data_IF_681408734375
#
_entry.id   IF_681408734375
#
_cell.length_a   1.000
_cell.length_b   1.000
_cell.length_c   1.000
_cell.angle_alpha   90.00
_cell.angle_beta   90.00
_cell.angle_gamma   90.00
#
_symmetry.space_group_name_H-M   'P 1'
#
loop_
_entity.id
_entity.type
_entity.pdbx_description
1 polymer ?
#
# COMPACT_ATOMS: atom_id res chain seq x y z
N UNK A 1 23.74 -36.46 -15.22
CA UNK A 1 24.10 -35.58 -13.92
C UNK A 1 24.88 -34.61 -13.84
N UNK A 2 26.10 -34.41 -14.89
CA UNK A 2 26.44 -32.76 -14.61
C UNK A 2 25.58 -31.36 -15.41
N UNK A 3 24.52 -31.31 -16.01
CA UNK A 3 23.96 -30.78 -16.57
C UNK A 3 22.93 -30.01 -15.59
N UNK A 4 22.75 -30.97 -14.42
CA UNK A 4 21.68 -30.67 -13.63
C UNK A 4 22.37 -29.77 -12.39
N UNK A 5 23.91 -30.03 -12.12
CA UNK A 5 24.53 -29.02 -11.32
C UNK A 5 25.10 -27.87 -11.89
N UNK A 6 24.90 -27.78 -13.20
CA UNK A 6 25.31 -26.20 -13.75
C UNK A 6 24.09 -25.36 -14.19
N UNK A 7 22.69 -26.39 -14.05
CA UNK A 7 21.48 -25.38 -14.12
C UNK A 7 21.46 -24.90 -12.77
N UNK A 8 21.61 -25.59 -11.73
CA UNK A 8 21.42 -25.27 -10.60
C UNK A 8 22.83 -23.68 -10.03
N UNK A 9 23.68 -24.42 -10.38
CA UNK A 9 24.63 -23.16 -10.17
C UNK A 9 24.54 -21.82 -11.24
N UNK A 10 23.87 -21.69 -12.10
CA UNK A 10 23.40 -20.72 -13.19
C UNK A 10 21.94 -19.96 -12.42
N UNK A 11 21.33 -20.81 -11.98
CA UNK A 11 19.97 -20.46 -11.22
C UNK A 11 20.82 -19.64 -9.96
N UNK A 12 21.32 -20.42 -9.05
CA UNK A 12 21.89 -19.46 -8.05
C UNK A 12 22.91 -18.15 -8.20
N UNK A 13 23.50 -17.87 -9.29
CA UNK A 13 23.96 -16.65 -9.76
C UNK A 13 23.01 -15.89 -10.53
N UNK A 14 22.14 -16.02 -10.73
CA UNK A 14 20.71 -15.57 -11.59
C UNK A 14 20.11 -14.85 -10.06
N UNK A 15 20.39 -15.59 -9.23
CA UNK A 15 19.44 -14.72 -7.49
C UNK A 15 20.55 -13.99 -7.25
N UNK A 16 21.41 -13.94 -7.50
CA UNK A 16 22.76 -13.20 -6.82
C UNK A 16 22.76 -11.69 -8.04
N UNK A 17 22.52 -11.84 -9.15
CA UNK A 17 22.80 -10.94 -9.77
C UNK A 17 21.91 -9.52 -9.53
N UNK A 18 22.43 -8.07 -10.24
CA UNK A 18 22.03 -6.69 -9.79
C UNK A 18 20.55 -7.01 -10.42
N UNK A 19 19.31 -6.28 -9.79
CA UNK A 19 17.82 -5.77 -10.72
C UNK A 19 18.47 -4.85 -11.32
N UNK A 20 17.80 -4.71 -12.78
CA UNK A 20 17.42 -3.37 -13.08
C UNK A 20 15.81 -3.04 -13.28
N UNK A 21 15.51 -1.61 -12.65
CA UNK A 21 14.20 -1.14 -13.21
C UNK A 21 14.68 0.24 -14.05
N UNK A 22 13.44 -0.04 -14.74
CA UNK A 22 13.27 0.66 -15.69
C UNK A 22 12.11 2.04 -15.43
N UNK A 23 12.25 3.11 -15.14
CA UNK A 23 11.05 3.77 -14.57
C UNK A 23 11.17 4.81 -16.01
N UNK A 24 9.90 5.70 -16.47
CA UNK A 24 9.87 6.43 -17.09
C UNK A 24 9.32 7.86 -16.39
N UNK A 25 9.97 8.84 -16.06
CA UNK A 25 9.91 10.05 -15.18
C UNK A 25 9.89 11.36 -16.33
N UNK A 26 8.82 12.21 -15.53
CA UNK A 26 9.07 13.58 -16.28
C UNK A 26 8.29 14.06 -17.99
N UNK A 27 8.01 15.20 -18.15
CA UNK A 27 7.30 15.25 -19.38
C UNK A 27 7.94 15.27 -20.82
N UNK A 28 8.86 14.85 -20.19
CA UNK A 28 9.92 14.51 -21.12
C UNK A 28 10.19 13.08 -21.89
N UNK A 29 9.96 11.85 -21.11
CA UNK A 29 9.65 10.40 -21.41
C UNK A 29 10.93 9.77 -21.30
N UNK A 30 12.07 9.96 -20.61
CA UNK A 30 13.09 9.52 -20.52
C UNK A 30 13.34 8.28 -19.92
N UNK A 31 13.66 7.42 -20.48
CA UNK A 31 13.80 6.00 -19.73
C UNK A 31 15.19 5.61 -18.64
N UNK A 32 14.92 6.07 -17.23
CA UNK A 32 16.20 5.55 -16.39
C UNK A 32 16.30 4.60 -15.90
N UNK A 33 17.43 3.70 -16.29
CA UNK A 33 17.60 2.44 -15.78
C UNK A 33 18.21 2.62 -14.67
N UNK A 34 17.66 2.28 -13.28
CA UNK A 34 17.97 2.66 -12.11
C UNK A 34 18.37 0.74 -12.14
N UNK A 35 19.65 0.52 -10.76
CA UNK A 35 20.06 -0.82 -10.44
C UNK A 35 19.42 -0.73 -8.96
N UNK A 36 18.73 -1.83 -9.09
CA UNK A 36 18.01 -2.20 -7.87
C UNK A 36 18.07 -3.05 -7.15
N UNK A 37 18.49 -2.85 -6.05
CA UNK A 37 18.42 -4.62 -4.93
C UNK A 37 17.14 -5.26 -4.99
N UNK A 38 16.98 -6.03 -5.89
CA UNK A 38 16.07 -6.92 -5.59
C UNK A 38 15.64 -7.35 -4.78
N UNK A 39 14.38 -7.83 -4.34
CA UNK A 39 13.89 -8.49 -3.26
C UNK A 39 13.91 -9.81 -2.78
N UNK A 40 14.98 -10.02 -2.00
CA UNK A 40 15.65 -11.25 -1.90
C UNK A 40 14.12 -12.25 -1.84
N UNK A 41 12.97 -11.75 -1.34
CA UNK A 41 12.12 -13.05 -1.07
C UNK A 41 11.29 -12.99 -2.38
N UNK A 42 11.16 -12.11 -3.24
CA UNK A 42 10.34 -12.50 -4.65
C UNK A 42 11.51 -13.03 -5.41
N UNK A 43 12.60 -13.24 -5.38
CA UNK A 43 13.87 -14.04 -6.11
C UNK A 43 13.35 -15.39 -5.36
N UNK A 44 13.56 -15.56 -4.58
CA UNK A 44 13.84 -17.12 -3.73
C UNK A 44 12.03 -17.25 -4.40
N UNK A 45 11.11 -16.95 -4.43
CA UNK A 45 9.96 -17.78 -4.81
C UNK A 45 10.21 -17.92 -6.46
N UNK A 46 11.02 -17.56 -7.23
CA UNK A 46 10.91 -17.71 -8.64
C UNK A 46 11.93 -19.01 -8.40
N UNK A 47 13.21 -18.84 -8.02
CA UNK A 47 14.12 -20.26 -7.93
C UNK A 47 14.19 -21.14 -7.29
N UNK A 48 13.20 -20.95 -6.21
CA UNK A 48 12.90 -22.41 -5.40
C UNK A 48 12.36 -23.48 -6.34
N UNK A 49 11.26 -23.11 -7.06
CA UNK A 49 10.68 -24.09 -7.86
C UNK A 49 11.09 -25.00 -7.78
N UNK A 50 12.46 -24.38 -9.42
CA UNK A 50 12.81 -24.99 -9.72
C UNK A 50 14.39 -25.92 -9.04
N UNK A 51 14.56 -25.56 -8.09
CA UNK A 51 15.56 -26.49 -7.27
C UNK A 51 14.81 -27.10 -6.71
N UNK A 52 13.70 -26.93 -6.39
CA UNK A 52 12.96 -28.33 -5.37
C UNK A 52 12.08 -29.39 -6.46
N UNK A 53 12.20 -29.29 -7.85
CA UNK A 53 11.95 -30.39 -8.76
C UNK A 53 13.29 -31.18 -8.99
N UNK A 54 14.60 -30.68 -8.90
CA UNK A 54 15.46 -31.06 -8.88
C UNK A 54 15.62 -32.42 -8.06
N UNK A 55 15.42 -32.26 -6.98
CA UNK A 55 15.26 -33.17 -5.76
C UNK A 55 16.45 -33.43 -5.37
N UNK A 56 17.68 -31.99 -5.17
CA UNK A 56 19.05 -32.06 -5.17
C UNK A 56 19.19 -31.83 -3.44
N UNK A 57 20.46 -32.54 -2.98
CA UNK A 57 20.35 -31.82 -1.20
C UNK A 57 20.85 -30.86 -1.93
N UNK A 58 21.95 -30.35 -2.75
CA UNK A 58 22.65 -28.65 -2.70
C UNK A 58 21.52 -27.82 -3.09
N UNK A 59 20.88 -28.12 -3.43
CA UNK A 59 19.47 -26.76 -3.98
C UNK A 59 18.64 -26.80 -2.56
N UNK A 60 17.95 -28.20 -1.96
CA UNK A 60 17.50 -27.77 -0.13
C UNK A 60 18.22 -26.79 0.51
N UNK A 61 19.84 -27.20 0.86
CA UNK A 61 20.71 -26.70 1.66
C UNK A 61 20.87 -25.19 1.34
N UNK A 62 21.35 -24.95 -0.86
CA UNK A 62 21.18 -23.33 -0.96
C UNK A 62 19.85 -22.61 -0.48
N UNK A 63 18.14 -23.05 -0.69
CA UNK A 63 17.22 -22.68 0.00
C UNK A 63 17.49 -22.02 1.57
N UNK A 64 17.64 -23.18 1.98
CA UNK A 64 17.82 -22.97 3.38
C UNK A 64 18.89 -21.75 3.98
N UNK A 65 20.26 -21.94 3.31
CA UNK A 65 20.91 -20.58 3.67
C UNK A 65 20.33 -19.55 3.48
N UNK A 66 19.65 -19.11 2.25
CA UNK A 66 18.96 -17.77 1.28
C UNK A 66 17.94 -17.86 2.61
N UNK A 67 17.01 -18.59 3.29
CA UNK A 67 16.02 -18.19 4.19
C UNK A 67 16.23 -17.53 5.69
N UNK A 68 18.07 -18.31 6.08
CA UNK A 68 18.66 -17.83 7.06
C UNK A 68 19.27 -16.56 6.28
N UNK A 69 19.39 -15.84 5.49
CA UNK A 69 20.44 -14.81 5.61
C UNK A 69 19.25 -13.75 4.97
N UNK A 70 18.09 -14.00 4.04
CA UNK A 70 16.73 -13.08 4.56
C UNK A 70 16.12 -12.97 6.03
N UNK A 71 16.12 -13.88 7.33
CA UNK A 71 16.03 -13.43 8.24
C UNK A 71 16.91 -12.99 9.00
N UNK A 72 18.22 -12.77 8.83
CA UNK A 72 18.85 -12.10 9.38
C UNK A 72 18.79 -10.49 8.76
N UNK A 73 18.63 -10.25 7.32
CA UNK A 73 18.60 -8.44 6.64
C UNK A 73 17.13 -8.15 7.60
N UNK A 74 16.03 -9.42 8.09
CA UNK A 74 15.20 -8.75 8.38
C UNK A 74 15.44 -8.47 10.24
N UNK A 75 15.87 -8.97 10.33
CA UNK A 75 16.47 -8.69 12.35
C UNK A 75 17.20 -7.30 12.00
N UNK A 76 18.19 -7.20 11.30
CA UNK A 76 19.28 -6.11 11.04
C UNK A 76 18.58 -4.87 10.52
N UNK A 77 16.81 -4.96 10.30
CA UNK A 77 16.12 -4.01 9.90
C UNK A 77 16.64 -3.31 8.51
N UNK A 78 17.70 -4.22 7.48
CA UNK A 78 17.72 -3.89 5.78
C UNK A 78 16.72 -4.43 5.34
N UNK A 79 16.02 -5.14 5.38
CA UNK A 79 14.42 -5.57 4.57
C UNK A 79 13.48 -5.20 5.43
N UNK A 80 12.34 -4.77 4.71
CA UNK A 80 11.43 -4.56 5.62
C UNK A 80 9.79 -5.62 5.45
N UNK A 81 9.58 -5.86 6.56
CA UNK A 81 8.15 -6.60 6.63
C UNK A 81 7.19 -6.46 5.67
N UNK A 82 6.77 -5.53 5.10
CA UNK A 82 5.78 -5.87 3.97
C UNK A 82 6.62 -6.44 2.57
N UNK A 83 7.89 -6.19 2.28
CA UNK A 83 8.60 -6.69 1.10
C UNK A 83 8.85 -8.63 1.31
N UNK A 84 8.53 -8.97 2.46
CA UNK A 84 8.59 -10.10 2.69
C UNK A 84 7.24 -11.07 2.79
N UNK A 85 6.62 -10.42 4.02
CA UNK A 85 4.94 -10.48 3.81
C UNK A 85 4.14 -10.50 2.32
N UNK A 86 4.45 -9.75 1.48
CA UNK A 86 3.77 -10.00 -0.29
C UNK A 86 4.28 -11.41 -0.56
N UNK A 87 5.26 -11.79 -0.37
CA UNK A 87 6.00 -13.30 -0.82
C UNK A 87 5.83 -14.30 0.18
N UNK A 88 4.75 -14.62 1.52
CA UNK A 88 4.84 -14.97 2.34
C UNK A 88 3.97 -16.34 1.65
N UNK A 89 2.52 -15.60 1.24
CA UNK A 89 1.47 -16.92 0.80
C UNK A 89 2.47 -17.96 -0.30
N UNK A 90 3.05 -17.40 -0.74
CA UNK A 90 4.21 -18.15 -2.02
C UNK A 90 5.02 -19.59 -1.42
N UNK A 91 5.82 -18.53 -0.36
CA UNK A 91 7.05 -19.50 0.23
C UNK A 91 6.01 -20.41 1.06
N UNK A 92 5.01 -20.05 1.95
CA UNK A 92 4.31 -21.23 2.10
C UNK A 92 3.55 -22.57 1.18
N UNK A 93 3.30 -22.08 0.64
CA UNK A 93 2.33 -23.11 -0.57
C UNK A 93 3.59 -23.67 -1.33
N UNK A 94 5.09 -23.63 -0.69
CA UNK A 94 6.20 -24.10 -1.45
C UNK A 94 7.03 -24.86 -0.53
N UNK A 95 6.28 -25.21 0.62
CA UNK A 95 6.61 -25.95 1.60
C UNK A 95 7.88 -25.34 2.32
N UNK A 96 8.50 -24.01 1.96
CA UNK A 96 9.64 -23.77 2.20
C UNK A 96 9.66 -23.22 3.85
N UNK A 97 8.18 -22.68 4.46
CA UNK A 97 7.55 -22.39 5.75
C UNK A 97 7.98 -23.11 6.71
N UNK A 98 7.72 -24.68 6.32
CA UNK A 98 7.66 -25.44 6.80
C UNK A 98 9.06 -26.11 7.51
N UNK A 99 9.83 -25.65 7.11
CA UNK A 99 11.28 -25.75 7.41
C UNK A 99 11.99 -24.87 8.98
N UNK A 100 13.04 -25.68 9.09
CA UNK A 100 13.28 -25.31 10.56
C UNK A 100 13.56 -23.50 9.88
N UNK A 101 13.96 -23.60 9.29
CA UNK A 101 14.79 -21.86 8.60
C UNK A 101 13.89 -21.32 8.59
N UNK A 102 12.33 -21.39 7.61
CA UNK A 102 11.09 -21.21 7.29
C UNK A 102 9.80 -21.04 8.93
N UNK A 103 10.52 -21.29 9.99
CA UNK A 103 9.77 -21.07 11.26
C UNK A 103 10.82 -19.62 11.50
N UNK A 104 11.73 -19.69 11.64
CA UNK A 104 12.53 -18.96 12.26
C UNK A 104 12.24 -17.56 11.26
N UNK A 105 11.87 -17.60 10.09
CA UNK A 105 11.98 -16.18 9.50
C UNK A 105 10.33 -15.83 9.55
N UNK A 106 9.45 -16.79 9.94
CA UNK A 106 7.79 -16.25 10.86
C UNK A 106 8.13 -15.74 11.90
N UNK A 107 8.65 -16.42 12.69
CA UNK A 107 8.59 -15.71 13.92
C UNK A 107 9.54 -14.96 13.81
N UNK A 108 10.38 -14.15 13.65
CA UNK A 108 10.81 -13.22 13.69
C UNK A 108 10.40 -11.62 12.23
N UNK A 109 9.45 -12.32 11.26
CA UNK A 109 8.77 -11.89 10.20
C UNK A 109 7.07 -10.93 11.38
N UNK A 110 7.01 -11.57 12.39
CA UNK A 110 5.80 -11.30 13.13
C UNK A 110 6.19 -10.38 14.24
N UNK A 111 7.36 -11.37 14.80
CA UNK A 111 7.62 -9.92 15.91
C UNK A 111 8.26 -8.09 15.42
N UNK A 112 8.81 -8.54 14.16
CA UNK A 112 9.12 -7.51 13.20
C UNK A 112 7.94 -6.65 12.87
N UNK A 113 7.28 -7.26 12.45
CA UNK A 113 5.82 -6.71 11.88
C UNK A 113 4.85 -6.06 12.89
N UNK A 114 4.58 -6.79 14.50
CA UNK A 114 4.39 -6.46 15.26
C UNK A 114 5.11 -5.08 16.09
N UNK A 115 6.27 -4.79 16.01
CA UNK A 115 7.11 -4.20 16.96
C UNK A 115 7.20 -2.47 16.00
N UNK A 116 6.80 -3.04 14.67
CA UNK A 116 6.89 -1.54 14.08
C UNK A 116 5.35 -1.07 13.33
N UNK A 117 4.59 -0.93 13.82
CA UNK A 117 3.28 -0.40 13.91
C UNK A 117 2.89 0.79 13.90
N UNK A 118 3.22 1.87 13.12
CA UNK A 118 2.99 3.22 13.28
C UNK A 118 2.39 3.98 12.36
N UNK A 119 1.87 3.41 11.25
CA UNK A 119 1.16 4.20 9.90
C UNK A 119 -0.06 2.99 9.62
N UNK A 120 -0.90 3.38 8.89
CA UNK A 120 -2.13 2.58 8.07
C UNK A 120 -1.41 1.34 7.38
N UNK A 121 -0.49 1.95 6.89
CA UNK A 121 0.92 0.75 5.88
C UNK A 121 1.27 -0.24 6.50
N UNK A 122 1.80 0.00 7.74
CA UNK A 122 2.36 -1.28 8.70
C UNK A 122 0.81 -2.20 9.56
N UNK A 123 0.14 -1.59 9.51
CA UNK A 123 -1.47 -2.33 9.94
C UNK A 123 -1.73 -3.10 8.41
N UNK A 124 -2.09 -2.27 7.50
CA UNK A 124 -2.23 -3.30 6.31
C UNK A 124 -1.12 -4.60 5.98
N UNK A 125 -0.15 -4.34 6.46
CA UNK A 125 1.32 -5.30 6.26
C UNK A 125 0.44 -6.16 7.36
N UNK A 126 0.44 -5.94 8.61
CA UNK A 126 0.23 -7.11 9.91
C UNK A 126 -1.12 -8.21 9.55
N UNK A 127 -2.25 -7.34 8.82
CA UNK A 127 -3.41 -7.94 8.11
C UNK A 127 -3.05 -8.42 7.34
N UNK A 128 -2.12 -8.52 6.44
CA UNK A 128 -2.24 -9.32 5.26
C UNK A 128 -1.36 -10.62 5.58
N UNK A 129 -0.45 -10.49 6.84
CA UNK A 129 0.32 -11.67 7.67
C UNK A 129 -0.46 -12.53 7.84
N UNK A 130 -1.68 -11.91 9.02
CA UNK A 130 -2.23 -12.49 9.94
C UNK A 130 -2.99 -13.54 8.86
N UNK A 131 -3.80 -13.04 7.65
CA UNK A 131 -4.59 -13.64 6.45
C UNK A 131 -3.58 -14.74 5.79
N UNK A 132 -2.65 -14.79 5.69
CA UNK A 132 -1.62 -15.21 4.93
C UNK A 132 -1.25 -16.87 5.45
N UNK A 133 -1.10 -16.45 6.85
CA UNK A 133 -0.46 -17.29 8.41
C UNK A 133 -1.24 -17.22 9.53
N UNK A 134 -2.69 -17.64 9.22
CA UNK A 134 -3.85 -17.94 10.27
C UNK A 134 -3.50 -18.71 11.44
N UNK A 135 -2.64 -19.96 11.20
CA UNK A 135 -2.78 -21.02 11.97
C UNK A 135 -0.96 -20.36 12.65
N UNK A 136 -0.35 -19.10 12.21
CA UNK A 136 0.91 -18.93 12.61
C UNK A 136 1.01 -17.86 13.92
N UNK A 137 -0.50 -16.98 14.40
CA UNK A 137 -0.22 -16.18 15.38
C UNK A 137 -0.98 -17.00 16.48
N UNK A 138 -0.53 -16.53 17.97
CA UNK A 138 -1.66 -17.39 19.11
C UNK A 138 -3.08 -15.90 19.23
N UNK A 139 -3.53 -16.65 19.56
CA UNK A 139 -5.04 -15.63 20.23
C UNK A 139 -4.54 -14.35 21.11
N UNK A 140 -3.55 -14.64 22.35
CA UNK A 140 -2.76 -13.04 23.22
C UNK A 140 -2.36 -12.19 21.72
N UNK A 141 -1.37 -13.19 20.76
CA UNK A 141 -0.77 -11.77 19.89
C UNK A 141 -1.90 -11.41 18.87
N UNK A 142 -2.77 -12.39 18.00
CA UNK A 142 -4.21 -11.55 17.53
C UNK A 142 -4.92 -10.28 18.70
N UNK A 143 -4.85 -10.73 19.71
CA UNK A 143 -6.02 -9.63 20.27
C UNK A 143 -4.84 -8.19 20.86
N UNK A 144 -3.22 -8.54 20.69
CA UNK A 144 -2.29 -7.62 21.36
C UNK A 144 -2.71 -6.47 19.37
N UNK A 145 -2.80 -7.47 18.59
CA UNK A 145 -2.54 -6.87 17.07
C UNK A 145 -4.16 -5.60 17.14
N UNK A 146 -5.41 -6.17 17.89
CA UNK A 146 -6.61 -5.38 17.74
C UNK A 146 -6.80 -4.30 18.29
N UNK A 147 -5.69 -4.45 19.79
CA UNK A 147 -5.90 -3.70 20.55
C UNK A 147 -5.00 -2.57 19.91
N UNK A 148 -4.08 -3.13 19.23
CA UNK A 148 -2.97 -1.92 18.69
C UNK A 148 -3.68 -1.09 17.26
N UNK A 149 -4.18 -1.88 16.84
CA UNK A 149 -5.01 -0.69 15.84
C UNK A 149 -6.28 -0.26 15.89
N UNK A 150 -6.90 -0.51 16.84
CA UNK A 150 -8.28 0.22 17.89
C UNK A 150 -7.56 1.39 18.16
N UNK A 151 -6.44 0.96 18.87
CA UNK A 151 -5.92 2.85 19.27
C UNK A 151 -5.39 3.22 18.45
N UNK A 152 -4.94 2.91 17.46
CA UNK A 152 -4.31 3.57 16.25
C UNK A 152 -5.31 4.36 15.49
N UNK A 153 -6.39 3.47 15.58
CA UNK A 153 -7.57 3.91 13.94
C UNK A 153 -8.42 5.07 14.39
N UNK A 154 -8.80 5.08 15.56
CA UNK A 154 -9.55 5.86 16.94
C UNK A 154 -8.39 7.15 16.55
N UNK A 155 -7.23 7.28 17.16
CA UNK A 155 -6.28 8.23 17.10
C UNK A 155 -5.91 8.72 16.12
N UNK A 156 -6.07 8.07 14.81
CA UNK A 156 -5.51 8.75 13.29
C UNK A 156 -6.69 9.41 13.13
N UNK A 157 -7.85 8.85 13.14
CA UNK A 157 -9.43 9.51 12.62
C UNK A 157 -9.44 11.44 13.35
N UNK A 158 -9.24 10.85 14.95
CA UNK A 158 -9.12 12.41 15.25
C UNK A 158 -8.23 13.26 14.80
N UNK A 159 -7.21 12.74 14.32
CA UNK A 159 -5.59 13.76 13.83
C UNK A 159 -5.42 13.89 12.71
N UNK A 160 -6.06 13.19 11.87
CA UNK A 160 -6.22 13.22 10.38
C UNK A 160 -6.28 14.52 9.78
N UNK A 161 -5.33 15.56 9.18
CA UNK A 161 -4.82 16.53 8.80
C UNK A 161 -5.27 16.86 7.33
N UNK A 162 -6.03 15.71 6.78
CA UNK A 162 -6.35 15.84 5.20
C UNK A 162 -7.32 17.01 4.73
N UNK A 163 -7.05 17.72 3.84
CA UNK A 163 -7.94 18.85 3.51
C UNK A 163 -8.66 18.43 2.49
N UNK A 164 -8.58 17.05 1.41
CA UNK A 164 -9.19 17.27 0.47
C UNK A 164 -10.14 15.63 0.98
N UNK A 165 -11.76 15.65 0.47
CA UNK A 165 -12.81 15.04 1.05
C UNK A 165 -13.06 13.52 0.28
N UNK A 166 -12.04 13.13 -0.48
CA UNK A 166 -12.32 12.29 -1.00
C UNK A 166 -11.36 11.04 -1.36
N UNK A 167 -10.35 11.54 -0.64
CA UNK A 167 -8.71 11.68 0.48
C UNK A 167 -9.01 11.12 1.44
N UNK A 168 -10.05 11.65 2.25
CA UNK A 168 -10.81 11.60 3.42
C UNK A 168 -11.73 9.90 3.62
N UNK A 169 -12.00 9.98 2.70
CA UNK A 169 -13.33 8.66 2.26
C UNK A 169 -12.05 8.04 1.92
N UNK A 170 -11.73 7.73 1.18
CA UNK A 170 -10.32 6.66 0.97
C UNK A 170 -9.16 5.84 1.97
N UNK A 171 -9.02 6.90 3.22
CA UNK A 171 -8.42 6.72 4.10
C UNK A 171 -9.40 5.94 4.91
N UNK A 172 -11.13 6.73 5.06
CA UNK A 172 -11.96 6.13 6.03
C UNK A 172 -12.11 4.74 5.44
N UNK A 173 -12.03 4.24 3.99
CA UNK A 173 -12.36 2.75 3.11
C UNK A 173 -11.33 1.94 4.05
N UNK A 174 -9.58 2.67 3.74
CA UNK A 174 -9.13 1.53 4.23
C UNK A 174 -8.65 1.22 5.87
N UNK A 175 -9.57 1.86 6.16
CA UNK A 175 -9.36 1.58 7.75
C UNK A 175 -10.47 0.27 8.10
N UNK A 176 -11.32 1.31 7.05
CA UNK A 176 -12.60 -0.16 6.98
C UNK A 176 -12.38 -1.50 6.83
N UNK A 177 -11.19 -1.66 5.93
CA UNK A 177 -10.57 -2.72 5.20
C UNK A 177 -9.51 -3.74 5.87
N UNK A 178 -9.04 -2.76 6.90
CA UNK A 178 -7.74 -3.24 7.89
C UNK A 178 -8.47 -4.23 8.92
N UNK A 179 -9.55 -3.13 9.19
CA UNK A 179 -10.29 -3.12 10.41
C UNK A 179 -11.55 -4.71 10.24
N UNK A 180 -11.78 -5.03 9.24
CA UNK A 180 -12.37 -6.34 8.57
C UNK A 180 -10.94 -7.57 8.25
N UNK A 181 -10.09 -7.01 7.93
CA UNK A 181 -9.26 -7.90 8.36
C UNK A 181 -8.89 -8.82 9.68
N UNK A 182 -8.88 -7.75 10.19
CA UNK A 182 -7.84 -7.64 11.70
C UNK A 182 -9.09 -8.02 12.68
N UNK A 183 -10.50 -8.11 12.41
CA UNK A 183 -11.78 -8.22 13.37
C UNK A 183 -11.47 -6.97 14.33
N UNK A 184 -11.62 -5.87 14.16
CA UNK A 184 -11.44 -4.71 14.81
C UNK A 184 -12.96 -3.96 14.29
N UNK A 185 -13.75 -3.43 15.69
CA UNK A 185 -14.64 -2.42 14.84
C UNK A 185 -14.16 -0.70 14.48
N UNK A 186 -14.43 -0.23 13.65
CA UNK A 186 -13.48 0.63 12.88
C UNK A 186 -14.49 1.65 12.67
N UNK A 187 -16.23 1.40 13.02
CA UNK A 187 -16.63 2.29 12.55
C UNK A 187 -17.04 4.05 13.19
N UNK A 188 -16.39 3.89 14.02
CA UNK A 188 -16.21 5.50 14.74
C UNK A 188 -15.12 6.44 14.18
N UNK A 189 -14.01 5.55 14.01
CA UNK A 189 -13.00 5.98 12.82
C UNK A 189 -13.41 6.57 11.55
N UNK A 190 -13.96 5.67 10.57
CA UNK A 190 -14.50 5.69 9.18
C UNK A 190 -15.98 6.89 9.55
N UNK A 191 -16.71 7.15 10.52
CA UNK A 191 -17.28 7.93 10.42
C UNK A 191 -17.01 9.40 10.98
N UNK A 192 -15.75 9.77 12.09
CA UNK A 192 -15.26 10.74 12.08
C UNK A 192 -14.23 11.29 10.52
N UNK A 193 -14.37 10.31 9.50
CA UNK A 193 -13.04 10.94 8.31
C UNK A 193 -14.16 11.92 7.96
N UNK A 194 -15.14 10.65 7.55
CA UNK A 194 -16.38 11.02 6.97
C UNK A 194 -17.34 12.06 6.90
N UNK A 195 -17.36 12.43 8.68
CA UNK A 195 -17.74 13.65 8.65
C UNK A 195 -17.20 15.02 8.60
N UNK A 196 -15.70 14.70 8.92
CA UNK A 196 -15.18 15.56 8.25
C UNK A 196 -14.90 16.10 6.91
N UNK A 197 -14.91 14.45 6.07
CA UNK A 197 -15.08 15.22 4.48
C UNK A 197 -16.54 16.11 3.87
N UNK A 198 -17.52 15.59 4.57
CA UNK A 198 -18.86 16.34 4.98
C UNK A 198 -18.69 17.70 4.91
N UNK A 199 -17.84 17.96 6.44
CA UNK A 199 -17.58 19.39 7.08
C UNK A 199 -16.97 20.42 5.60
N UNK A 200 -16.02 19.63 5.52
CA UNK A 200 -14.62 20.74 4.35
C UNK A 200 -15.73 21.22 3.13
N UNK A 201 -17.02 19.89 2.25
CA UNK A 201 -17.93 20.58 1.17
C UNK A 201 -19.00 21.11 1.83
N UNK A 202 -19.19 21.28 2.85
CA UNK A 202 -19.95 21.92 3.42
C UNK A 202 -19.54 23.36 3.72
N UNK A 203 -18.06 23.63 4.20
CA UNK A 203 -17.73 25.28 3.95
C UNK A 203 -17.44 25.77 2.61
N UNK A 204 -17.24 24.61 1.56
CA UNK A 204 -16.47 24.97 0.10
C UNK A 204 -17.66 25.16 -0.34
N UNK A 205 -18.83 24.81 0.01
CA UNK A 205 -20.05 25.42 -0.95
C UNK A 205 -20.95 26.69 -0.15
N UNK A 206 -20.84 27.09 1.12
CA UNK A 206 -21.27 28.20 1.81
C UNK A 206 -20.34 29.24 0.99
N UNK A 207 -19.15 29.05 0.65
CA UNK A 207 -18.10 30.02 0.12
C UNK A 207 -19.02 30.99 -0.87
N UNK A 208 -19.86 30.10 -1.65
CA UNK A 208 -20.63 30.84 -3.03
C UNK A 208 -21.20 32.18 -2.87
N UNK A 209 -22.10 32.06 -1.51
CA UNK A 209 -23.35 32.83 -1.37
C UNK A 209 -23.16 33.92 -0.30
N UNK A 210 -22.23 34.73 -0.55
CA UNK A 210 -22.40 36.21 0.10
C UNK A 210 -21.49 37.27 -0.70
N UNK A 211 -21.78 37.04 -1.97
CA UNK A 211 -21.39 38.70 -2.63
C UNK A 211 -22.28 38.82 -4.24
N UNK A 212 -23.34 38.50 -4.06
CA UNK A 212 -23.78 39.14 -5.18
C UNK A 212 -25.61 39.17 -4.80
N UNK A 213 -25.92 40.25 -3.98
CA UNK A 213 -27.24 40.67 -3.89
C UNK A 213 -26.96 42.08 -3.30
N UNK A 214 -26.56 42.95 -4.67
CA UNK A 214 -27.46 43.90 -5.09
C UNK A 214 -27.65 44.48 -6.42
N UNK A 215 -28.04 43.74 -6.60
CA UNK A 215 -28.93 44.40 -7.90
C UNK A 215 -30.13 44.85 -7.65
N UNK A 216 -29.78 46.17 -7.52
CA UNK A 216 -31.05 47.29 -7.18
C UNK A 216 -31.72 47.42 -8.80
N UNK A 217 -32.80 46.78 -8.71
CA UNK A 217 -33.80 47.07 -10.00
C UNK A 217 -34.08 48.74 -10.10
N UNK A 218 -33.21 48.90 -11.37
CA UNK A 218 -33.97 50.58 -12.35
C UNK A 218 -33.76 49.51 -13.41
N UNK A 219 -35.67 49.44 -13.80
CA UNK A 219 -35.87 49.18 -15.50
C UNK A 219 -35.36 50.11 -16.10
N UNK A 220 -34.47 49.73 -16.90
CA UNK A 220 -34.06 50.27 -18.48
C UNK A 220 -35.13 48.91 -19.11
N UNK A 221 -36.02 49.59 -19.10
CA UNK A 221 -37.06 49.72 -20.35
C UNK A 221 -35.40 50.22 -21.78
N UNK A 222 -35.33 48.81 -22.28
CA UNK A 222 -34.35 49.96 -23.43
C UNK A 222 -35.34 50.52 -24.67
N UNK A 223 -35.30 52.08 -24.06
CA UNK A 223 -36.16 52.76 -25.29
C UNK A 223 -35.77 52.80 -27.05
N UNK A 224 -37.15 52.60 -27.57
CA UNK A 224 -36.72 51.87 -28.90
C UNK A 224 -35.69 52.54 -29.85
N UNK A 225 -35.83 53.88 -29.33
CA UNK A 225 -34.89 55.32 -29.63
C UNK A 225 -33.04 54.58 -29.53
N UNK A 226 -32.54 53.91 -28.89
CA UNK A 226 -31.31 53.17 -29.08
C UNK A 226 -31.05 52.20 -30.00
N UNK A 227 -32.10 51.52 -30.16
CA UNK A 227 -32.17 50.34 -31.30
C UNK A 227 -32.09 50.63 -32.64
N UNK A 228 -32.81 52.39 -32.68
CA UNK A 228 -32.57 52.93 -33.90
C UNK A 228 -31.38 53.92 -34.60
N UNK A 229 -30.34 53.90 -33.28
CA UNK A 229 -28.93 54.32 -33.50
C UNK A 229 -28.27 53.14 -33.84
N UNK A 230 -28.36 52.11 -33.59
CA UNK A 230 -27.37 51.19 -34.22
C UNK A 230 -27.70 50.46 -35.21
N UNK A 231 -28.96 50.65 -35.83
CA UNK A 231 -29.36 50.32 -37.47
C UNK A 231 -29.74 51.60 -38.56
N UNK A 232 -28.85 52.67 -38.28
CA UNK A 232 -28.31 53.92 -39.22
C UNK A 232 -29.17 53.69 -40.04
N UNK A 233 -30.91 53.61 -40.28
CA UNK A 233 -31.42 54.41 -41.48
C UNK A 233 -30.98 53.97 -42.95
N UNK A 234 -31.24 53.10 -43.42
CA UNK A 234 -31.11 52.44 -44.78
C UNK A 234 -32.61 53.08 -44.93
N UNK A 235 -32.44 54.62 -45.80
CA UNK A 235 -33.48 55.35 -46.18
C UNK A 235 -33.62 56.28 -46.71
N UNK A 236 -32.86 56.93 -47.74
CA UNK A 236 -33.39 57.85 -48.79
C UNK A 236 -32.62 59.10 -48.38
#
# INVERSE_FOLDING_TARGET
>A
MRHADEIVAALQRLFGAASCSLSVSGIQQWARLSVEKANPTARLIVTAPLLLKQRSPKGKAWIATRITEITADLKDTTLSPASVTASVKALKRLGILDSVQGRKLVDVLKVRAMSETQDLDDFETLADLVRALPTSFTDAERETIREAYGEFADHYADKCDLSNPDELRDEASRIGDVGDLLQVDTDYAQDTLKKSATEIEREQESGWDEDSRDYGGRSDECSDRELDSMFGTLGS
#
